data_IF_791256578085
#
_entry.id   IF_791256578085
#
_cell.length_a   1.000
_cell.length_b   1.000
_cell.length_c   1.000
_cell.angle_alpha   90.00
_cell.angle_beta   90.00
_cell.angle_gamma   90.00
#
_symmetry.space_group_name_H-M   'P 1'
#
loop_
_entity.id
_entity.type
_entity.pdbx_description
1 polymer ?
#
# COMPACT_ATOMS: atom_id res chain seq x y z
N UNK A 1 2.44 7.02 9.60
CA UNK A 1 2.38 6.73 7.97
C UNK A 1 1.90 8.11 7.39
N UNK A 2 2.32 8.64 5.99
CA UNK A 2 1.62 9.58 5.45
C UNK A 2 1.65 9.35 4.00
N UNK A 3 -0.06 9.49 3.36
CA UNK A 3 -0.13 8.95 2.10
C UNK A 3 -0.72 10.50 1.49
N UNK A 4 -0.10 10.73 0.56
CA UNK A 4 -0.50 11.78 -0.20
C UNK A 4 -1.24 11.84 -1.56
N UNK A 5 -1.90 12.28 -2.10
CA UNK A 5 -2.67 12.29 -4.19
C UNK A 5 -2.93 13.03 -4.39
N UNK A 6 -2.23 13.12 -5.69
CA UNK A 6 -2.51 14.11 -6.67
C UNK A 6 -2.99 13.42 -7.86
N UNK A 7 -4.20 14.59 -8.11
CA UNK A 7 -4.97 13.74 -9.66
C UNK A 7 -4.43 14.79 -10.59
N UNK A 8 -3.51 14.00 -11.95
CA UNK A 8 -2.65 14.58 -13.12
C UNK A 8 -3.96 14.59 -14.19
N UNK A 9 -4.63 14.04 -14.39
CA UNK A 9 -5.91 14.31 -15.37
C UNK A 9 -7.37 13.47 -15.25
N UNK A 10 -7.87 13.40 -16.10
CA UNK A 10 -9.47 12.24 -16.00
C UNK A 10 -8.58 11.30 -15.50
N UNK A 11 -9.44 10.19 -14.34
CA UNK A 11 -8.84 9.07 -14.81
C UNK A 11 -7.61 8.27 -14.32
N UNK A 12 -6.37 9.32 -14.21
CA UNK A 12 -4.95 9.27 -13.73
C UNK A 12 -4.77 10.43 -12.55
N UNK A 13 -3.92 9.96 -11.83
CA UNK A 13 -3.32 10.48 -10.36
C UNK A 13 -1.58 9.50 -9.95
N UNK A 14 -1.33 10.00 -9.11
CA UNK A 14 -0.32 9.45 -8.27
C UNK A 14 -0.77 9.49 -6.52
N UNK A 15 -0.25 8.39 -6.31
CA UNK A 15 -0.10 7.98 -4.59
C UNK A 15 0.87 7.82 -4.31
N UNK A 16 1.18 8.61 -3.22
CA UNK A 16 2.94 8.90 -2.82
C UNK A 16 2.72 8.41 -1.32
N UNK A 17 3.26 7.13 -0.64
CA UNK A 17 2.86 6.92 0.18
C UNK A 17 4.99 6.42 0.76
N UNK A 18 4.94 7.33 2.24
CA UNK A 18 5.91 7.47 3.32
C UNK A 18 5.24 6.70 4.41
N UNK A 19 5.76 5.19 4.73
CA UNK A 19 5.98 4.58 5.95
C UNK A 19 7.87 4.35 6.23
N UNK A 20 7.93 5.31 7.45
CA UNK A 20 9.46 5.10 7.75
C UNK A 20 9.28 3.31 8.77
N UNK A 21 10.42 3.02 8.55
CA UNK A 21 10.71 1.61 8.70
C UNK A 21 10.12 0.40 8.01
N UNK A 22 8.68 0.66 7.27
CA UNK A 22 8.45 -0.15 6.92
C UNK A 22 8.84 -0.55 5.56
N UNK A 23 8.97 -1.81 5.19
CA UNK A 23 9.47 -2.22 3.56
C UNK A 23 8.52 -2.70 2.84
N UNK A 24 7.10 -3.15 3.26
CA UNK A 24 6.16 -3.21 2.41
C UNK A 24 4.85 -2.69 2.46
N UNK A 25 4.00 -2.02 1.73
CA UNK A 25 2.49 -1.57 1.80
C UNK A 25 1.79 -2.45 0.66
N UNK A 26 0.66 -2.02 0.71
CA UNK A 26 -0.43 -2.55 0.10
C UNK A 26 -1.24 -1.47 -0.54
N UNK A 27 -1.68 -1.36 -1.83
CA UNK A 27 -2.79 -0.36 -2.04
C UNK A 27 -4.40 -1.34 -2.30
N UNK A 28 -4.99 -0.70 -1.75
CA UNK A 28 -5.88 -1.18 -2.10
C UNK A 28 -7.17 -0.38 -2.76
N UNK A 29 -7.96 -0.87 -3.90
CA UNK A 29 -8.93 0.21 -4.69
C UNK A 29 -9.97 -0.41 -4.21
N UNK A 30 -11.21 0.51 -4.27
CA UNK A 30 -12.57 -0.01 -4.20
C UNK A 30 -13.19 -0.50 -5.84
N UNK A 31 -14.01 -1.71 -5.56
CA UNK A 31 -14.25 -2.60 -6.41
C UNK A 31 -15.07 -1.93 -7.86
N UNK A 32 -15.45 -0.58 -7.18
CA UNK A 32 -16.11 0.12 -8.22
C UNK A 32 -15.75 0.83 -9.39
N UNK A 33 -14.06 1.04 -9.07
CA UNK A 33 -13.15 1.96 -10.36
C UNK A 33 -11.85 1.12 -9.95
N UNK A 34 -12.35 0.09 -10.85
CA UNK A 34 -10.89 -0.68 -10.85
C UNK A 34 -9.48 0.22 -11.76
N UNK A 35 -8.31 -0.26 -11.15
CA UNK A 35 -7.22 0.24 -12.05
C UNK A 35 -6.57 -0.73 -12.73
N UNK A 36 -6.73 0.19 -13.82
CA UNK A 36 -6.50 -0.56 -15.20
C UNK A 36 -4.56 -0.49 -15.17
N UNK A 37 -3.83 0.25 -14.73
CA UNK A 37 -2.54 0.65 -15.16
C UNK A 37 -2.39 1.05 -13.88
N UNK A 38 -0.58 0.44 -13.59
CA UNK A 38 -0.11 1.18 -12.51
C UNK A 38 1.40 1.02 -12.66
N UNK A 39 1.60 2.43 -12.37
CA UNK A 39 3.90 2.19 -12.54
C UNK A 39 4.34 2.70 -10.76
N UNK A 40 5.54 2.18 -10.85
CA UNK A 40 6.01 2.84 -9.57
C UNK A 40 7.54 3.51 -10.05
N UNK A 41 7.52 4.66 -9.50
CA UNK A 41 8.69 5.78 -9.65
C UNK A 41 10.24 4.72 -9.50
N UNK A 42 10.71 5.09 -10.13
CA UNK A 42 12.60 4.12 -9.55
C UNK A 42 12.51 2.75 -9.66
N UNK A 43 10.71 1.58 -9.76
CA UNK A 43 10.73 0.37 -10.33
C UNK A 43 11.35 -0.09 -11.44
N UNK A 44 11.17 -1.19 -11.65
CA UNK A 44 11.39 -1.98 -12.79
C UNK A 44 11.37 -1.78 -14.23
N UNK A 45 9.68 -0.59 -14.04
CA UNK A 45 8.56 -0.70 -15.04
C UNK A 45 8.04 -2.14 -15.56
N UNK A 46 8.54 -3.24 -15.43
CA UNK A 46 8.36 -4.37 -16.54
C UNK A 46 7.91 -5.09 -15.41
N UNK A 47 6.43 -5.70 -16.61
CA UNK A 47 5.75 -6.42 -16.02
C UNK A 47 6.33 -7.90 -16.21
N UNK A 48 5.46 -8.61 -15.78
CA UNK A 48 5.78 -10.48 -15.97
C UNK A 48 5.35 -10.79 -17.30
N UNK A 49 6.26 -11.07 -18.23
CA UNK A 49 5.53 -11.70 -19.31
C UNK A 49 4.22 -13.11 -19.21
N UNK A 50 4.21 -13.89 -17.99
CA UNK A 50 3.42 -14.68 -18.30
C UNK A 50 2.27 -14.04 -17.06
N UNK A 51 2.54 -12.87 -16.86
CA UNK A 51 1.60 -12.39 -15.48
C UNK A 51 0.99 -11.09 -16.11
N UNK A 52 0.38 -10.65 -17.18
CA UNK A 52 -0.21 -9.52 -17.79
C UNK A 52 -1.25 -8.91 -16.41
N UNK A 53 -1.35 -7.63 -16.62
CA UNK A 53 -2.61 -6.80 -15.90
C UNK A 53 -4.01 -7.91 -16.28
N UNK A 54 -4.77 -7.85 -15.06
CA UNK A 54 -5.87 -8.45 -15.32
C UNK A 54 -6.87 -7.16 -16.43
N UNK A 55 -7.56 -8.11 -17.33
CA UNK A 55 -8.53 -7.31 -18.20
C UNK A 55 -9.86 -6.36 -17.60
N UNK A 56 -10.16 -6.83 -16.14
CA UNK A 56 -11.10 -6.46 -15.69
C UNK A 56 -10.65 -5.50 -14.35
N UNK A 57 -9.45 -4.90 -14.63
CA UNK A 57 -8.07 -4.31 -13.34
C UNK A 57 -8.36 -4.54 -12.23
N UNK A 58 -7.22 -3.97 -11.83
CA UNK A 58 -6.68 -4.64 -9.95
C UNK A 58 -7.66 -3.51 -9.19
N UNK A 59 -7.51 -4.49 -8.15
CA UNK A 59 -8.41 -4.16 -7.09
C UNK A 59 -6.71 -3.94 -5.55
N UNK A 60 -6.08 -4.95 -6.09
CA UNK A 60 -5.05 -4.57 -4.84
C UNK A 60 -3.51 -4.42 -5.54
N UNK A 61 -2.76 -3.68 -4.82
CA UNK A 61 -1.64 -4.14 -5.40
C UNK A 61 -0.77 -4.21 -4.20
N UNK A 62 0.69 -4.83 -4.30
CA UNK A 62 1.77 -5.30 -3.38
C UNK A 62 2.98 -4.76 -3.51
N UNK A 63 3.30 -3.98 -2.74
CA UNK A 63 4.12 -2.90 -3.05
C UNK A 63 5.54 -3.28 -2.10
N UNK A 64 7.33 -3.44 -2.51
CA UNK A 64 8.01 -4.21 -1.69
C UNK A 64 9.37 -3.27 -2.11
N UNK A 65 10.38 -2.84 -1.35
CA UNK A 65 11.09 -1.98 -0.97
C UNK A 65 12.77 -2.48 -0.39
N UNK A 66 13.66 -2.88 -1.22
CA UNK A 66 14.94 -3.50 -0.70
C UNK A 66 15.78 -2.35 -0.05
N UNK A 67 15.77 -1.35 -0.36
CA UNK A 67 15.55 0.32 0.78
C UNK A 67 14.64 0.90 1.56
N UNK A 68 15.37 0.50 2.60
CA UNK A 68 14.91 1.46 3.92
C UNK A 68 14.44 2.86 3.38
N UNK A 69 13.12 3.09 4.26
CA UNK A 69 12.74 4.41 4.47
C UNK A 69 12.32 5.40 2.89
N UNK A 70 12.22 4.37 1.81
CA UNK A 70 11.47 4.64 0.61
C UNK A 70 10.41 5.06 0.92
N UNK A 71 9.82 6.30 0.04
CA UNK A 71 8.60 6.76 -0.56
C UNK A 71 8.08 6.01 -1.79
N UNK A 72 7.34 4.99 -1.83
CA UNK A 72 6.49 4.99 -2.90
C UNK A 72 5.72 5.94 -3.71
N UNK A 73 6.40 6.12 -4.84
CA UNK A 73 5.73 7.12 -5.88
C UNK A 73 4.62 6.07 -6.56
N UNK A 74 3.50 6.29 -6.78
CA UNK A 74 2.84 5.05 -7.39
C UNK A 74 1.58 6.21 -8.51
N UNK A 75 2.10 6.10 -9.91
CA UNK A 75 1.32 6.35 -11.07
C UNK A 75 0.19 5.28 -11.31
N UNK A 76 -1.31 5.88 -11.13
CA UNK A 76 -1.98 4.74 -11.49
C UNK A 76 -3.54 5.31 -12.33
N UNK A 77 -3.74 4.47 -13.43
CA UNK A 77 -4.90 5.01 -14.23
C UNK A 77 -5.70 4.06 -14.16
N UNK A 78 -7.14 4.81 -14.14
CA UNK A 78 -8.45 3.69 -14.06
C UNK A 78 -9.61 4.23 -15.20
N UNK A 79 -10.56 3.14 -15.54
CA UNK A 79 -11.26 3.61 -16.42
C UNK A 79 -12.12 4.79 -16.38
N UNK A 80 -13.11 4.55 -15.72
CA UNK A 80 -14.07 6.17 -15.33
C UNK A 80 -13.29 7.15 -14.58
N UNK A 81 -12.65 8.31 -15.55
CA UNK A 81 -11.33 9.14 -15.11
C UNK A 81 -12.60 10.60 -14.33
N UNK A 82 -14.01 10.36 -14.48
CA UNK A 82 -15.01 11.29 -13.68
C UNK A 82 -15.45 10.93 -12.08
N UNK A 83 -15.56 9.51 -12.41
CA UNK A 83 -15.29 9.10 -10.88
C UNK A 83 -14.30 9.22 -9.78
N UNK A 84 -13.90 9.52 -9.01
CA UNK A 84 -12.82 9.31 -7.58
C UNK A 84 -12.30 8.00 -7.85
N UNK A 85 -11.18 8.02 -7.34
CA UNK A 85 -10.49 7.06 -7.13
C UNK A 85 -10.44 6.63 -5.87
N UNK A 86 -10.95 5.95 -5.23
CA UNK A 86 -10.81 5.13 -3.57
C UNK A 86 -10.24 4.28 -3.43
N UNK A 87 -9.97 3.99 -1.90
CA UNK A 87 -9.01 3.04 -1.63
C UNK A 87 -8.58 3.44 -0.19
N UNK A 88 -7.37 2.57 0.10
CA UNK A 88 -6.80 2.39 1.13
C UNK A 88 -5.26 1.83 0.52
N UNK A 89 -4.49 2.97 1.64
CA UNK A 89 -3.00 2.35 1.78
C UNK A 89 -2.95 1.48 2.76
N UNK A 90 -2.12 0.32 2.92
CA UNK A 90 -1.83 -0.51 3.99
C UNK A 90 -0.21 -0.61 4.48
N UNK A 91 0.28 0.05 4.94
CA UNK A 91 2.05 -0.99 5.26
C UNK A 91 1.95 -1.49 6.57
N UNK A 92 3.22 -2.38 6.41
CA UNK A 92 3.59 -3.31 7.07
C UNK A 92 4.98 -3.31 8.01
N UNK A 93 4.84 -3.60 9.54
CA UNK A 93 5.97 -3.23 10.15
C UNK A 93 6.31 -4.51 10.61
N UNK A 94 7.70 -5.04 10.88
CA UNK A 94 8.09 -6.60 10.93
C UNK A 94 9.06 -6.26 12.10
N UNK A 95 9.73 -5.21 12.50
CA UNK A 95 9.88 -4.78 13.87
C UNK A 95 9.27 -4.75 14.87
N UNK A 96 9.50 -5.05 16.42
CA UNK A 96 8.88 -5.33 16.96
C UNK A 96 9.67 -4.16 18.34
N UNK A 97 10.56 -3.23 18.08
CA UNK A 97 11.31 -2.41 18.78
C UNK A 97 10.72 -1.28 18.18
N UNK A 98 10.24 -0.32 19.30
CA UNK A 98 9.61 1.38 18.87
C UNK A 98 8.60 1.78 18.44
N UNK A 99 8.01 0.27 18.21
CA UNK A 99 6.08 0.65 17.79
C UNK A 99 5.68 0.69 18.17
N UNK A 100 4.55 1.87 18.67
CA UNK A 100 3.70 2.07 20.04
C UNK A 100 2.79 0.88 20.11
N UNK A 101 1.95 0.62 19.44
CA UNK A 101 1.14 -0.90 19.24
C UNK A 101 1.64 -1.84 19.38
N UNK A 102 2.81 -2.17 19.18
CA UNK A 102 3.66 -3.41 19.40
C UNK A 102 3.70 -3.77 21.35
N UNK A 103 4.10 -2.51 21.57
CA UNK A 103 4.64 -2.21 22.90
C UNK A 103 3.30 -2.32 24.20
N UNK A 104 2.51 -1.69 23.41
CA UNK A 104 0.82 -2.19 24.73
C UNK A 104 0.70 -3.36 24.00
N UNK A 105 0.81 -3.99 23.16
CA UNK A 105 0.55 -5.78 22.89
C UNK A 105 1.30 -6.50 24.29
N UNK A 106 1.84 -5.63 24.44
CA UNK A 106 3.19 -7.10 24.96
C UNK A 106 3.15 -6.11 26.34
N UNK A 107 2.74 -5.09 26.81
CA UNK A 107 2.28 -4.60 28.45
C UNK A 107 1.15 -5.17 28.64
N UNK A 108 0.04 -5.72 27.98
CA UNK A 108 -1.26 -6.67 28.64
C UNK A 108 -1.10 -7.78 28.33
N UNK A 109 0.02 -8.60 27.29
CA UNK A 109 0.24 -9.99 27.27
C UNK A 109 0.40 -10.61 28.23
N UNK A 110 -0.12 -12.13 28.88
CA UNK A 110 0.32 -12.86 30.02
C UNK A 110 1.60 -13.39 29.83
N UNK A 111 2.28 -13.65 30.49
CA UNK A 111 3.35 -14.39 30.65
C UNK A 111 3.57 -16.01 29.63
N UNK A 112 2.42 -16.43 29.72
CA UNK A 112 2.43 -17.77 29.37
C UNK A 112 2.14 -17.76 27.43
N UNK A 113 1.91 -16.23 26.94
CA UNK A 113 1.38 -15.77 25.71
C UNK A 113 2.84 -15.79 24.70
N UNK A 114 2.64 -15.51 23.79
CA UNK A 114 3.27 -15.22 22.54
C UNK A 114 3.26 -14.41 21.33
N UNK A 115 3.71 -13.19 20.74
CA UNK A 115 2.98 -12.61 19.62
C UNK A 115 3.79 -13.14 18.52
N UNK A 116 2.79 -13.67 17.81
CA UNK A 116 3.27 -14.16 15.88
C UNK A 116 2.65 -13.67 15.25
N UNK A 117 3.10 -13.65 14.17
CA UNK A 117 2.62 -12.64 12.98
C UNK A 117 1.34 -13.72 12.48
N UNK A 118 0.61 -13.20 11.66
CA UNK A 118 -0.68 -14.06 10.81
C UNK A 118 0.11 -13.97 9.60
N UNK A 119 0.27 -12.72 8.88
CA UNK A 119 0.32 -12.20 7.86
C UNK A 119 1.58 -11.95 7.23
N UNK A 120 1.92 -11.05 6.39
CA UNK A 120 3.27 -10.56 5.72
C UNK A 120 3.86 -9.30 6.16
N UNK A 121 3.31 -9.23 8.22
CA UNK A 121 3.95 -7.97 8.81
C UNK A 121 2.99 -8.26 10.23
N UNK A 122 3.90 -8.14 11.62
CA UNK A 122 3.72 -8.06 12.78
C UNK A 122 2.72 -7.31 12.99
N UNK A 123 2.74 -6.31 12.42
CA UNK A 123 1.73 -5.01 12.61
C UNK A 123 1.32 -4.46 11.56
N UNK A 124 0.14 -3.70 11.01
CA UNK A 124 -0.42 -3.46 9.89
C UNK A 124 -1.16 -1.82 10.55
N UNK A 125 -0.34 -0.93 9.48
CA UNK A 125 -1.23 -0.11 9.67
C UNK A 125 -1.61 0.98 8.20
N UNK A 126 -2.74 1.23 8.26
CA UNK A 126 -3.35 1.87 7.15
C UNK A 126 -3.76 3.44 7.03
N UNK A 127 -4.58 4.08 6.05
CA UNK A 127 -4.66 5.31 5.75
C UNK A 127 -5.39 4.86 4.44
N UNK A 128 -6.94 5.56 4.66
CA UNK A 128 -7.85 5.79 3.30
C UNK A 128 -7.13 6.87 2.33
N UNK A 129 -7.84 7.02 1.21
CA UNK A 129 -7.39 7.87 0.22
C UNK A 129 -8.45 8.31 -0.93
N UNK A 130 -8.70 9.79 -1.10
CA UNK A 130 -9.38 9.61 -2.49
C UNK A 130 -8.62 10.37 -2.97
N UNK A 131 -8.70 10.44 -4.96
CA UNK A 131 -8.11 10.91 -5.41
C UNK A 131 -9.56 11.11 -6.29
N UNK A 132 -9.61 12.92 -6.03
CA UNK A 132 -11.31 13.52 -6.81
C UNK A 132 -10.53 14.46 -8.34
#
# INVERSE_FOLDING_TARGET
MSVNVTKEAPGMGTISIRAPTSRGCRLYFDEDTPVTTMSVRGGSGRIQPDFPLPEGGMWEAHLWSRTWDRTFDVSVVWADGEKPLKGRASCLWHDRAGVAAFEEVMAFLPSWALVSNRGAGLLEGWKEFEIR
#
